data_IF_099050286403
#
_entry.id   IF_099050286403
#
_cell.length_a   1.000
_cell.length_b   1.000
_cell.length_c   1.000
_cell.angle_alpha   90.00
_cell.angle_beta   90.00
_cell.angle_gamma   90.00
#
_symmetry.space_group_name_H-M   'P 1'
#
loop_
_entity.id
_entity.type
_entity.pdbx_description
1 polymer ?
#
# COMPACT_ATOMS: atom_id res chain seq x y z
N UNK A 1 88.38 18.10 -4.76
CA UNK A 1 88.01 19.12 -5.95
C UNK A 1 86.24 18.63 -5.99
N UNK A 2 85.80 20.81 -5.78
CA UNK A 2 84.25 20.79 -5.74
C UNK A 2 83.63 19.92 -5.22
N UNK A 3 83.19 19.83 -3.90
CA UNK A 3 82.01 21.78 -3.82
C UNK A 3 80.72 20.83 -3.83
N UNK A 4 80.09 20.86 -1.99
CA UNK A 4 78.75 20.84 -1.54
C UNK A 4 78.05 21.97 -2.02
N UNK A 5 76.70 21.50 -2.16
CA UNK A 5 75.41 22.39 -1.99
C UNK A 5 74.22 22.07 -1.32
N UNK A 6 74.04 22.35 -0.55
CA UNK A 6 72.35 21.87 0.36
C UNK A 6 71.05 22.08 -0.47
N UNK A 7 70.28 21.56 -0.28
CA UNK A 7 68.84 21.78 -0.20
C UNK A 7 68.64 20.35 1.01
N UNK A 8 67.78 21.40 2.02
CA UNK A 8 66.93 21.21 3.22
C UNK A 8 65.34 21.14 2.60
N UNK A 9 64.41 20.26 3.48
CA UNK A 9 62.74 19.95 2.81
C UNK A 9 62.09 20.58 3.73
N UNK A 10 61.40 21.37 3.27
CA UNK A 10 60.45 21.91 3.94
C UNK A 10 59.23 21.52 4.44
N UNK A 11 59.02 21.31 5.72
CA UNK A 11 57.88 20.63 6.01
C UNK A 11 56.17 21.04 5.99
N UNK A 12 55.77 20.22 5.04
CA UNK A 12 54.17 20.28 4.44
C UNK A 12 53.13 20.02 5.87
N UNK A 13 52.79 20.73 6.71
CA UNK A 13 51.88 20.45 7.61
C UNK A 13 50.82 22.21 8.22
N UNK A 14 50.26 22.26 6.83
CA UNK A 14 49.38 23.72 7.47
C UNK A 14 47.66 23.70 6.05
N UNK A 15 47.73 22.40 6.09
CA UNK A 15 46.28 23.33 5.40
C UNK A 15 45.22 21.52 5.59
N UNK A 16 44.97 21.40 6.78
CA UNK A 16 43.61 20.50 6.85
C UNK A 16 43.09 20.58 8.34
N UNK A 17 42.81 21.91 9.00
CA UNK A 17 42.32 22.37 9.68
C UNK A 17 41.08 22.86 9.86
N UNK A 18 41.13 24.15 8.25
CA UNK A 18 39.47 24.87 8.58
C UNK A 18 38.77 24.20 7.80
N UNK A 19 38.81 23.16 6.63
CA UNK A 19 37.96 22.36 6.33
C UNK A 19 37.17 21.20 6.85
N UNK A 20 37.51 20.66 8.44
CA UNK A 20 36.91 20.35 9.26
C UNK A 20 35.74 21.15 9.82
N UNK A 21 36.58 22.18 10.40
CA UNK A 21 35.29 23.10 11.29
C UNK A 21 34.44 23.55 9.96
N UNK A 22 34.37 23.97 8.86
CA UNK A 22 33.05 24.17 8.16
C UNK A 22 31.90 22.97 8.05
N UNK A 23 32.19 22.09 7.89
CA UNK A 23 31.27 20.38 7.58
C UNK A 23 30.59 20.76 8.90
N UNK A 24 31.61 20.45 10.37
CA UNK A 24 30.69 20.34 11.49
C UNK A 24 29.57 21.79 11.47
N UNK A 25 29.78 23.24 11.38
CA UNK A 25 29.04 24.02 11.57
C UNK A 25 27.48 23.63 10.63
N UNK A 26 27.92 23.27 9.23
CA UNK A 26 26.80 22.57 8.52
C UNK A 26 25.72 21.36 8.82
N UNK A 27 26.30 20.60 9.80
CA UNK A 27 25.59 19.57 10.17
C UNK A 27 24.70 19.83 11.67
N UNK A 28 25.29 21.02 12.32
CA UNK A 28 24.29 21.11 13.00
C UNK A 28 22.96 21.89 12.94
N UNK A 29 23.16 22.79 12.01
CA UNK A 29 22.16 23.42 11.89
C UNK A 29 20.50 22.63 10.75
N UNK A 30 21.07 21.40 10.53
CA UNK A 30 20.23 20.57 9.50
C UNK A 30 19.35 19.61 11.16
N UNK A 31 19.32 19.95 12.34
CA UNK A 31 18.40 19.36 13.28
C UNK A 31 17.52 20.18 13.58
N UNK A 32 16.71 21.06 13.47
CA UNK A 32 15.84 22.17 13.67
C UNK A 32 15.03 22.70 12.31
N UNK A 33 14.48 21.22 11.70
CA UNK A 33 13.50 21.78 10.53
C UNK A 33 12.49 21.31 11.21
N UNK A 34 11.42 21.65 12.23
CA UNK A 34 9.99 21.35 12.75
C UNK A 34 9.68 20.60 11.62
N UNK A 35 9.38 19.71 11.80
CA UNK A 35 8.01 18.76 11.37
C UNK A 35 7.30 19.74 10.52
N UNK A 36 7.41 20.05 8.62
CA UNK A 36 5.86 21.12 8.85
C UNK A 36 4.92 19.79 8.94
N UNK A 37 3.54 20.48 9.36
CA UNK A 37 2.46 19.82 9.34
C UNK A 37 1.87 19.28 8.31
N UNK A 38 1.85 18.35 8.14
CA UNK A 38 1.32 17.48 6.81
C UNK A 38 -0.17 16.89 6.60
N UNK A 39 -0.95 16.98 5.77
CA UNK A 39 -2.67 16.85 6.44
C UNK A 39 -2.56 15.68 5.58
N UNK A 40 -3.43 14.76 6.72
CA UNK A 40 -4.00 13.55 5.86
C UNK A 40 -4.19 13.16 4.67
N UNK A 41 -4.37 14.49 3.61
CA UNK A 41 -5.22 14.31 2.35
C UNK A 41 -4.59 13.27 1.43
N UNK A 42 -4.71 12.44 0.42
CA UNK A 42 -4.14 12.16 -0.58
C UNK A 42 -4.75 12.93 -1.45
N UNK A 43 -3.75 13.84 -2.61
CA UNK A 43 -4.61 14.87 -3.37
C UNK A 43 -5.40 13.92 -4.58
N UNK A 44 -5.31 12.67 -4.77
CA UNK A 44 -5.44 11.97 -5.87
C UNK A 44 -7.15 11.78 -6.20
N UNK A 45 -7.88 12.17 -5.12
CA UNK A 45 -9.16 12.15 -5.38
C UNK A 45 -10.12 13.51 -5.24
N UNK A 46 -9.29 14.94 -4.89
CA UNK A 46 -9.60 16.41 -4.46
C UNK A 46 -10.45 15.88 -3.62
N UNK A 47 -11.67 17.21 -3.49
CA UNK A 47 -11.99 17.19 -1.86
C UNK A 47 -13.44 17.26 -1.97
N UNK A 48 -13.90 17.23 -3.10
CA UNK A 48 -15.28 16.22 -3.29
C UNK A 48 -15.69 15.28 -2.73
N UNK A 49 -16.83 15.17 -1.47
CA UNK A 49 -17.28 14.25 -0.70
C UNK A 49 -16.58 13.68 0.49
N UNK A 50 -15.23 14.38 0.43
CA UNK A 50 -14.82 13.76 2.00
C UNK A 50 -15.79 14.30 3.52
N UNK A 51 -15.39 13.25 4.01
CA UNK A 51 -16.41 13.52 5.47
C UNK A 51 -15.48 14.13 6.70
N UNK A 52 -15.65 15.24 6.81
CA UNK A 52 -15.12 16.26 7.83
C UNK A 52 -15.65 15.19 8.97
N UNK A 53 -14.46 14.98 9.90
CA UNK A 53 -15.03 14.01 11.24
C UNK A 53 -15.32 15.36 12.05
N UNK A 54 -16.52 14.81 12.79
CA UNK A 54 -17.15 15.50 13.76
C UNK A 54 -16.68 15.69 15.06
N UNK A 55 -16.14 13.83 15.16
CA UNK A 55 -16.11 13.36 16.50
C UNK A 55 -14.95 12.35 16.07
N UNK A 56 -14.12 11.42 17.54
CA UNK A 56 -13.46 10.43 17.21
C UNK A 56 -14.24 8.85 16.93
N UNK A 57 -15.48 9.34 17.12
CA UNK A 57 -16.45 8.13 16.83
C UNK A 57 -16.30 7.43 18.25
N UNK A 58 -17.41 6.45 18.29
CA UNK A 58 -17.31 5.33 19.48
C UNK A 58 -16.66 4.63 19.68
N UNK A 59 -15.87 5.06 21.14
CA UNK A 59 -15.12 3.67 21.18
C UNK A 59 -15.49 2.11 21.63
N UNK A 60 -14.62 1.21 20.18
CA UNK A 60 -15.06 -0.14 20.24
C UNK A 60 -14.47 -0.84 21.53
N UNK A 61 -15.53 -1.87 21.35
CA UNK A 61 -15.88 -2.72 22.27
C UNK A 61 -14.50 -3.51 22.29
N UNK A 62 -13.61 -3.52 23.76
CA UNK A 62 -12.10 -4.30 24.26
C UNK A 62 -10.99 -3.71 23.56
N UNK A 63 -11.68 -2.05 23.35
CA UNK A 63 -10.62 -1.10 22.79
C UNK A 63 -10.25 0.06 23.80
N UNK A 64 -9.18 0.94 24.27
CA UNK A 64 -9.54 2.10 25.08
C UNK A 64 -8.56 3.60 24.02
N UNK A 65 -8.47 4.82 23.96
CA UNK A 65 -8.55 6.18 23.41
C UNK A 65 -6.68 5.54 23.83
N UNK A 66 -5.95 6.07 23.51
CA UNK A 66 -4.24 6.28 23.78
C UNK A 66 -3.67 7.11 22.63
N UNK A 67 -3.09 8.21 23.33
CA UNK A 67 -1.99 8.93 21.94
C UNK A 67 -0.68 8.08 22.43
N UNK A 68 -0.10 7.90 21.20
CA UNK A 68 0.74 7.49 21.14
C UNK A 68 1.90 8.50 20.72
N UNK A 69 3.04 9.02 21.43
CA UNK A 69 4.32 9.30 21.10
C UNK A 69 4.90 9.16 20.02
N UNK A 70 5.28 10.27 19.23
CA UNK A 70 5.92 9.50 17.79
C UNK A 70 6.83 10.57 17.99
N UNK A 71 7.22 11.95 18.59
CA UNK A 71 8.06 12.95 18.77
C UNK A 71 7.91 13.32 20.60
N UNK A 72 8.92 14.18 20.82
CA UNK A 72 8.23 14.65 22.49
C UNK A 72 7.16 15.86 22.02
N UNK A 73 7.19 16.44 21.04
CA UNK A 73 5.80 17.42 20.81
C UNK A 73 4.91 16.87 19.77
N UNK A 74 4.66 15.73 19.18
CA UNK A 74 3.52 14.66 18.40
C UNK A 74 3.42 13.83 18.54
N UNK A 75 2.04 13.02 18.94
CA UNK A 75 1.52 12.01 19.16
C UNK A 75 0.89 11.17 17.82
N UNK A 76 0.14 10.46 18.20
CA UNK A 76 -1.19 9.52 17.18
C UNK A 76 -2.03 9.27 17.91
N UNK A 77 -3.21 9.48 17.56
CA UNK A 77 -4.21 9.01 18.62
C UNK A 77 -4.89 7.30 17.88
N UNK A 78 -5.04 7.04 18.97
CA UNK A 78 -5.16 5.11 18.39
C UNK A 78 -6.41 4.54 19.49
N UNK A 79 -6.92 3.82 18.78
CA UNK A 79 -7.98 3.00 19.35
C UNK A 79 -6.80 1.53 19.69
N UNK A 80 -6.54 1.55 21.21
CA UNK A 80 -5.80 0.42 21.55
C UNK A 80 -6.07 -0.72 22.16
N UNK A 81 -5.78 -1.99 21.91
CA UNK A 81 -6.79 -3.56 22.68
C UNK A 81 -6.16 -3.03 23.78
N UNK A 82 -7.17 -3.54 25.00
CA UNK A 82 -7.22 -4.19 26.24
C UNK A 82 -5.93 -5.23 26.53
N UNK A 83 -6.28 -6.33 25.69
CA UNK A 83 -4.96 -7.23 26.22
C UNK A 83 -4.18 -7.03 25.04
N UNK A 84 -2.59 -7.46 25.46
CA UNK A 84 -2.04 -7.79 26.65
C UNK A 84 -2.20 -6.54 27.58
N UNK A 85 -2.58 -7.15 28.77
CA UNK A 85 -2.25 -5.77 29.81
C UNK A 85 -1.37 -5.38 29.54
N UNK A 86 -0.24 -5.15 30.04
CA UNK A 86 1.12 -5.23 29.81
C UNK A 86 2.07 -5.54 28.15
N UNK A 87 2.91 -4.18 27.84
CA UNK A 87 2.75 -4.00 25.91
C UNK A 87 3.76 -5.53 26.42
N UNK A 88 4.55 -5.48 27.31
CA UNK A 88 5.54 -6.68 27.67
C UNK A 88 5.65 -7.78 27.50
N UNK A 89 4.17 -8.52 27.46
CA UNK A 89 3.71 -9.38 26.94
C UNK A 89 2.91 -9.98 25.91
N UNK A 90 3.12 -8.91 24.97
CA UNK A 90 2.64 -8.75 23.70
C UNK A 90 3.35 -10.08 22.93
N UNK A 91 2.69 -11.08 22.47
CA UNK A 91 3.39 -12.07 21.19
C UNK A 91 3.21 -11.78 19.70
N UNK A 92 1.95 -10.43 19.71
CA UNK A 92 2.11 -10.19 18.35
C UNK A 92 1.84 -8.57 18.21
N UNK A 93 1.67 -7.75 17.44
CA UNK A 93 0.98 -6.23 17.19
C UNK A 93 0.14 -6.36 15.55
N UNK A 94 -0.96 -5.86 15.47
CA UNK A 94 -1.57 -5.33 14.20
C UNK A 94 -2.09 -4.42 14.03
N UNK A 95 -1.83 -3.34 12.93
CA UNK A 95 -1.73 -2.00 12.59
C UNK A 95 -3.01 -2.25 11.97
N UNK A 96 -3.92 -1.74 12.31
CA UNK A 96 -5.31 -1.68 11.87
C UNK A 96 -5.46 -0.61 10.84
N UNK A 97 -5.24 -0.07 9.55
CA UNK A 97 -5.12 1.76 8.93
C UNK A 97 -6.48 1.48 8.36
N UNK A 98 -7.38 2.13 8.82
CA UNK A 98 -8.85 2.81 7.87
C UNK A 98 -8.19 3.16 6.46
N UNK A 99 -9.71 2.92 5.80
CA UNK A 99 -9.97 3.81 4.51
C UNK A 99 -9.98 5.85 4.76
N UNK A 100 -10.41 5.91 3.09
CA UNK A 100 -10.80 7.12 3.08
C UNK A 100 -11.49 7.55 3.65
N UNK A 101 -12.69 7.25 4.59
CA UNK A 101 -13.74 8.04 5.40
C UNK A 101 -13.14 7.92 7.00
N UNK A 102 -12.01 7.75 7.51
CA UNK A 102 -11.41 7.79 8.44
C UNK A 102 -12.17 7.30 9.67
N UNK A 103 -12.50 5.82 9.28
CA UNK A 103 -13.28 5.26 10.63
C UNK A 103 -12.64 4.23 11.25
N UNK A 104 -11.62 4.48 11.87
CA UNK A 104 -10.59 3.92 12.57
C UNK A 104 -11.73 2.85 13.53
N UNK A 105 -12.80 3.23 15.01
CA UNK A 105 -13.45 2.57 15.32
C UNK A 105 -14.48 1.36 14.64
N UNK A 106 -14.60 1.32 13.22
CA UNK A 106 -15.17 0.30 12.59
C UNK A 106 -13.87 -0.29 11.42
N UNK A 107 -12.86 0.10 11.62
CA UNK A 107 -12.17 -1.38 10.89
C UNK A 107 -11.34 -2.07 12.20
N UNK A 108 -11.02 -1.34 13.55
CA UNK A 108 -10.80 -1.91 14.45
C UNK A 108 -12.08 -3.11 15.06
N UNK A 109 -13.31 -2.62 14.83
CA UNK A 109 -14.14 -3.74 15.39
C UNK A 109 -14.45 -4.76 14.41
N UNK A 110 -14.68 -4.24 13.20
CA UNK A 110 -14.46 -5.86 12.21
C UNK A 110 -12.73 -6.56 12.42
N UNK A 111 -12.14 -6.06 12.37
CA UNK A 111 -10.42 -6.73 12.04
C UNK A 111 -10.46 -7.65 14.17
N UNK A 112 -10.84 -7.00 15.05
CA UNK A 112 -10.76 -7.86 16.16
C UNK A 112 -12.05 -9.04 16.58
N UNK A 113 -12.92 -8.36 15.71
CA UNK A 113 -13.86 -9.92 15.77
C UNK A 113 -13.43 -10.83 14.79
N UNK A 114 -12.56 -10.69 13.49
CA UNK A 114 -11.82 -11.91 12.96
C UNK A 114 -10.83 -12.28 13.86
N UNK A 115 -9.96 -11.49 14.49
CA UNK A 115 -9.14 -12.05 15.22
C UNK A 115 -9.62 -12.97 16.26
N UNK A 116 -10.72 -12.56 17.37
CA UNK A 116 -11.07 -13.37 18.13
C UNK A 116 -11.36 -14.53 17.66
N UNK A 117 -12.13 -14.47 16.36
CA UNK A 117 -12.51 -15.61 15.55
C UNK A 117 -11.95 -17.22 15.35
N UNK A 118 -10.39 -15.93 14.73
CA UNK A 118 -9.19 -16.76 14.63
C UNK A 118 -8.35 -17.22 15.72
N UNK A 119 -8.20 -16.50 16.93
CA UNK A 119 -7.76 -16.93 18.00
C UNK A 119 -8.34 -18.16 18.64
N UNK A 120 -9.56 -17.83 18.52
CA UNK A 120 -10.72 -19.19 19.48
C UNK A 120 -10.77 -20.52 18.24
N UNK A 121 -10.25 -20.01 16.86
CA UNK A 121 -9.89 -21.49 15.96
C UNK A 121 -8.31 -21.91 15.93
N UNK A 122 -7.58 -21.11 16.89
CA UNK A 122 -6.30 -21.18 16.86
C UNK A 122 -5.24 -21.44 15.91
N UNK A 123 -6.00 -20.24 14.78
CA UNK A 123 -5.18 -20.25 13.89
C UNK A 123 -4.00 -19.09 13.95
N UNK A 124 -2.55 -19.82 13.51
CA UNK A 124 -1.23 -18.69 12.95
C UNK A 124 -1.12 -17.73 14.15
N UNK A 125 -1.33 -16.25 13.74
CA UNK A 125 -0.75 -15.20 14.69
C UNK A 125 -1.82 -14.39 15.64
N UNK A 126 -2.74 -14.84 15.65
CA UNK A 126 -3.86 -14.63 16.21
C UNK A 126 -4.02 -15.19 17.97
N UNK A 127 -2.61 -14.61 18.35
CA UNK A 127 -2.39 -15.11 19.53
C UNK A 127 -3.18 -14.18 20.89
N UNK A 128 -3.44 -14.75 21.77
CA UNK A 128 -4.18 -14.42 23.46
C UNK A 128 -3.49 -13.14 23.13
N UNK A 129 -2.15 -12.72 23.64
CA UNK A 129 -1.81 -11.38 23.96
C UNK A 129 -1.06 -10.94 22.43
N UNK A 130 -2.27 -10.83 21.65
CA UNK A 130 -2.11 -9.89 20.32
C UNK A 130 -1.99 -8.10 20.77
N UNK A 131 -1.40 -7.37 20.88
CA UNK A 131 -1.67 -5.83 20.42
C UNK A 131 -2.61 -5.65 19.46
N UNK A 132 -3.70 -5.13 19.20
CA UNK A 132 -4.45 -4.36 18.16
C UNK A 132 -4.48 -3.17 18.17
N UNK A 133 -3.92 -2.33 17.42
CA UNK A 133 -4.37 -0.89 17.48
C UNK A 133 -4.35 -0.41 15.82
N UNK A 134 -5.38 0.54 15.96
CA UNK A 134 -6.34 1.15 14.74
C UNK A 134 -5.87 2.20 15.03
N UNK A 135 -4.73 3.08 14.66
CA UNK A 135 -4.24 4.89 14.38
C UNK A 135 -5.47 5.59 13.46
N UNK A 136 -6.37 6.78 14.29
CA UNK A 136 -7.25 7.42 13.48
C UNK A 136 -6.15 8.71 12.96
N UNK A 137 -5.77 8.86 11.62
CA UNK A 137 -5.40 9.57 10.91
C UNK A 137 -6.45 11.24 10.26
N UNK A 138 -5.81 11.97 11.05
CA UNK A 138 -6.54 13.77 10.78
C UNK A 138 -6.20 14.16 9.45
N UNK A 139 -6.96 14.89 8.71
CA UNK A 139 -6.99 16.09 8.03
C UNK A 139 -6.74 17.50 8.89
N UNK A 140 -5.70 17.71 8.43
CA UNK A 140 -5.54 19.19 9.29
C UNK A 140 -6.80 20.06 8.43
N UNK A 141 -6.74 20.29 7.37
CA UNK A 141 -8.01 20.74 6.99
C UNK A 141 -9.39 20.66 7.01
N UNK A 142 -9.83 19.07 7.60
CA UNK A 142 -11.03 19.10 7.68
C UNK A 142 -11.58 18.60 9.16
N UNK A 143 -10.40 18.14 10.30
CA UNK A 143 -11.04 17.87 11.18
C UNK A 143 -10.92 18.63 12.34
N UNK A 144 -10.21 19.84 11.92
CA UNK A 144 -10.10 20.90 13.02
C UNK A 144 -10.74 20.83 14.57
N UNK A 145 -11.65 20.54 14.80
CA UNK A 145 -12.41 20.59 16.16
C UNK A 145 -11.90 18.95 16.30
N UNK A 146 -11.75 17.85 16.01
CA UNK A 146 -11.69 16.54 16.45
C UNK A 146 -10.18 16.24 17.11
N UNK A 147 -9.10 16.85 16.84
CA UNK A 147 -7.81 16.77 17.42
C UNK A 147 -7.12 17.94 17.50
N UNK A 148 -6.14 17.66 18.17
CA UNK A 148 -5.61 18.90 18.80
C UNK A 148 -4.38 19.27 18.36
N UNK A 149 -3.58 20.14 18.73
CA UNK A 149 -2.30 20.72 17.92
C UNK A 149 -0.88 19.85 18.05
N UNK A 150 -0.55 18.98 18.90
CA UNK A 150 -0.07 17.45 19.03
C UNK A 150 -0.56 16.49 18.61
N UNK A 151 -1.52 16.08 17.82
CA UNK A 151 -1.90 15.25 17.11
C UNK A 151 -1.49 15.55 15.41
N UNK A 152 -0.86 14.24 15.43
CA UNK A 152 -0.31 14.35 13.29
C UNK A 152 -1.36 13.92 12.67
N UNK A 153 -1.51 15.09 11.76
CA UNK A 153 -1.95 14.18 10.34
C UNK A 153 -0.88 13.97 9.59
N UNK A 154 -1.45 12.75 8.23
CA UNK A 154 -0.72 12.14 7.25
C UNK A 154 -0.75 12.37 5.86
N UNK A 155 0.03 13.53 5.44
CA UNK A 155 -0.17 13.56 3.78
C UNK A 155 0.10 12.76 2.87
N UNK A 156 0.72 11.31 3.19
CA UNK A 156 1.39 10.63 2.29
C UNK A 156 1.26 9.26 2.49
N UNK A 157 -0.05 8.55 2.06
CA UNK A 157 -0.07 7.27 1.88
C UNK A 157 1.14 5.99 1.41
N UNK A 158 2.11 7.30 0.66
CA UNK A 158 3.56 6.10 -0.20
C UNK A 158 4.70 6.25 0.25
N UNK A 159 5.19 6.77 1.80
CA UNK A 159 6.28 6.51 2.46
C UNK A 159 6.53 5.46 2.64
N UNK A 160 6.00 4.67 2.78
CA UNK A 160 5.72 2.90 3.06
C UNK A 160 6.59 1.94 2.00
N UNK A 161 6.05 2.75 0.97
CA UNK A 161 6.79 1.71 -0.55
C UNK A 161 7.46 1.28 -0.70
N UNK A 162 8.51 1.42 0.36
CA UNK A 162 10.31 1.61 0.00
C UNK A 162 10.32 0.36 0.25
N UNK A 163 10.70 -0.84 -1.20
CA UNK A 163 10.82 -2.08 -0.89
C UNK A 163 9.80 -3.01 -0.88
N UNK A 164 8.32 -2.39 -1.49
CA UNK A 164 7.32 -3.41 -1.90
C UNK A 164 7.43 -4.86 -2.18
N UNK A 165 8.48 -5.27 -3.31
CA UNK A 165 8.60 -6.05 -4.14
C UNK A 165 8.90 -7.47 -2.70
N UNK A 166 9.72 -7.25 -1.68
CA UNK A 166 10.44 -7.88 -1.21
C UNK A 166 10.21 -7.83 0.60
N UNK A 167 8.70 -7.50 0.65
CA UNK A 167 8.03 -7.44 1.51
C UNK A 167 7.15 -8.46 1.14
N UNK A 168 6.15 -9.03 2.37
CA UNK A 168 5.46 -10.38 2.85
C UNK A 168 3.80 -9.43 2.47
N UNK A 169 3.49 -9.35 1.45
CA UNK A 169 2.33 -8.72 0.92
C UNK A 169 0.97 -9.67 0.78
N UNK A 170 0.30 -9.41 1.47
CA UNK A 170 -1.43 -9.95 1.25
C UNK A 170 -2.54 -9.67 0.39
N UNK A 171 -2.76 -9.68 -0.48
CA UNK A 171 -3.93 -9.50 -1.07
C UNK A 171 -5.04 -10.10 -1.10
N UNK A 172 -6.28 -9.28 -0.96
CA UNK A 172 -7.31 -10.49 -0.25
C UNK A 172 -8.66 -9.20 -1.04
N UNK A 173 -8.74 -10.49 -2.21
CA UNK A 173 -9.85 -9.97 -3.15
C UNK A 173 -11.10 -11.04 -2.84
N UNK A 174 -12.51 -9.58 -2.29
CA UNK A 174 -13.55 -10.52 -2.76
C UNK A 174 -14.37 -10.09 -4.51
N UNK A 175 -14.24 -11.84 -4.58
CA UNK A 175 -14.91 -12.23 -5.84
C UNK A 175 -16.36 -11.60 -6.40
N UNK A 176 -16.75 -11.15 -5.43
CA UNK A 176 -18.25 -10.52 -5.91
C UNK A 176 -18.16 -8.47 -5.56
N UNK A 177 -16.86 -8.21 -5.82
CA UNK A 177 -16.31 -6.81 -5.80
C UNK A 177 -16.35 -6.43 -7.56
N UNK A 178 -17.88 -6.67 -8.27
CA UNK A 178 -18.21 -6.47 -9.11
C UNK A 178 -18.56 -4.48 -9.45
N UNK A 179 -18.73 -3.91 -8.38
CA UNK A 179 -18.49 -2.14 -8.62
C UNK A 179 -17.89 -1.63 -9.54
N UNK A 180 -18.56 -0.81 -10.81
CA UNK A 180 -17.60 -0.01 -11.40
C UNK A 180 -17.12 1.16 -10.84
N UNK A 181 -17.91 1.92 -9.82
CA UNK A 181 -17.71 3.14 -9.14
C UNK A 181 -17.02 2.71 -7.67
N UNK A 182 -15.69 4.21 -7.46
CA UNK A 182 -14.91 3.96 -6.14
C UNK A 182 -14.06 2.92 -6.71
N UNK A 183 -12.74 2.93 -5.42
CA UNK A 183 -11.77 2.21 -5.73
C UNK A 183 -10.55 3.07 -6.39
N UNK A 184 -9.52 1.92 -7.32
CA UNK A 184 -8.86 3.41 -8.04
C UNK A 184 -9.22 3.38 -8.87
N UNK A 185 -9.48 4.75 -9.68
CA UNK A 185 -10.41 4.89 -10.46
C UNK A 185 -9.52 5.96 -11.76
N UNK A 186 -8.15 5.67 -11.35
CA UNK A 186 -6.87 5.88 -12.32
C UNK A 186 -6.84 5.12 -14.00
N UNK A 187 -6.88 6.60 -14.94
CA UNK A 187 -6.19 5.76 -16.06
C UNK A 187 -5.82 4.33 -16.26
N UNK A 188 -4.51 4.14 -15.66
CA UNK A 188 -3.76 2.88 -15.64
C UNK A 188 -4.81 2.28 -15.01
N UNK A 189 -5.27 2.19 -13.99
CA UNK A 189 -5.65 1.32 -13.65
C UNK A 189 -7.09 0.78 -14.23
N UNK A 190 -7.92 1.71 -15.50
CA UNK A 190 -9.10 1.20 -15.66
C UNK A 190 -8.57 0.64 -17.46
N UNK A 191 -7.68 1.11 -17.51
CA UNK A 191 -7.32 0.66 -19.00
C UNK A 191 -6.38 -0.89 -18.72
N UNK A 192 -5.79 -1.18 -17.67
CA UNK A 192 -5.61 -2.39 -17.08
C UNK A 192 -6.63 -3.21 -16.77
N UNK A 193 -7.57 -2.90 -15.96
CA UNK A 193 -7.76 -3.82 -14.90
C UNK A 193 -9.85 -3.59 -15.36
N UNK A 194 -10.11 -2.91 -16.54
CA UNK A 194 -11.26 -2.24 -16.73
C UNK A 194 -12.50 -2.00 -15.63
N UNK A 195 -13.73 -1.57 -15.73
CA UNK A 195 -14.66 -1.10 -14.73
C UNK A 195 -14.77 -1.74 -13.38
N UNK A 196 -14.58 -3.21 -13.29
CA UNK A 196 -14.96 -3.80 -12.26
C UNK A 196 -13.88 -3.66 -10.85
N UNK A 197 -14.11 -3.22 -10.23
CA UNK A 197 -12.96 -3.60 -9.17
C UNK A 197 -12.00 -5.15 -8.88
N UNK A 198 -13.10 -5.97 -8.61
CA UNK A 198 -12.02 -7.31 -8.90
C UNK A 198 -11.20 -7.29 -9.79
N UNK A 199 -11.55 -6.90 -11.00
CA UNK A 199 -10.81 -7.38 -12.02
C UNK A 199 -9.24 -6.19 -12.03
N UNK A 200 -9.60 -5.10 -11.34
CA UNK A 200 -8.35 -3.99 -11.49
C UNK A 200 -7.37 -4.95 -10.41
N UNK A 201 -7.87 -5.38 -9.18
CA UNK A 201 -7.33 -6.24 -8.36
C UNK A 201 -6.92 -6.97 -8.69
N UNK A 202 -7.29 -8.11 -9.63
CA UNK A 202 -6.30 -9.45 -9.78
C UNK A 202 -5.70 -9.23 -11.49
N UNK A 203 -6.24 -7.86 -12.50
CA UNK A 203 -4.92 -7.77 -13.31
C UNK A 203 -4.32 -7.14 -12.56
N UNK A 204 -3.95 -6.18 -11.74
CA UNK A 204 -2.67 -5.88 -10.77
C UNK A 204 -2.13 -6.70 -10.27
N UNK A 205 -2.92 -7.54 -9.56
CA UNK A 205 -1.80 -9.40 -9.24
C UNK A 205 -0.79 -9.89 -10.38
N UNK A 206 -1.75 -9.99 -11.71
CA UNK A 206 -0.77 -11.16 -12.88
C UNK A 206 0.18 -10.27 -13.39
N UNK A 207 -0.25 -8.43 -13.31
CA UNK A 207 0.23 -7.45 -14.00
C UNK A 207 2.15 -7.62 -13.06
N UNK A 208 2.09 -7.90 -11.95
CA UNK A 208 3.27 -7.89 -10.95
C UNK A 208 3.94 -8.95 -11.12
N UNK A 209 3.51 -10.01 -10.91
CA UNK A 209 4.09 -11.32 -11.12
C UNK A 209 4.86 -11.67 -12.82
N UNK A 210 4.06 -10.48 -13.85
CA UNK A 210 4.36 -10.86 -15.25
C UNK A 210 5.96 -9.80 -14.73
N UNK A 211 6.08 -8.72 -14.67
CA UNK A 211 6.60 -7.70 -14.24
C UNK A 211 8.22 -8.10 -13.55
N UNK A 212 8.44 -9.52 -13.19
CA UNK A 212 9.21 -9.93 -12.17
C UNK A 212 9.71 -10.84 -13.08
N UNK A 213 9.16 -11.15 -14.17
CA UNK A 213 10.04 -12.46 -15.00
C UNK A 213 8.81 -13.34 -14.86
N UNK A 214 7.96 -13.62 -13.54
CA UNK A 214 6.94 -15.16 -14.06
C UNK A 214 6.18 -15.06 -15.26
N UNK A 215 6.86 -16.25 -15.80
CA UNK A 215 6.31 -16.84 -17.32
C UNK A 215 4.33 -16.88 -16.85
N UNK A 216 3.64 -16.71 -17.86
CA UNK A 216 2.08 -16.87 -17.62
C UNK A 216 1.79 -17.59 -16.87
N UNK A 217 2.13 -18.73 -16.83
CA UNK A 217 1.99 -20.28 -16.17
C UNK A 217 1.01 -20.17 -14.47
N UNK A 218 0.04 -20.22 -14.22
CA UNK A 218 -0.91 -20.21 -13.38
C UNK A 218 -1.57 -18.68 -13.36
N UNK A 219 -1.00 -18.09 -14.28
CA UNK A 219 -1.89 -16.72 -14.46
C UNK A 219 -3.02 -16.38 -15.42
N UNK A 220 -3.14 -17.78 -16.16
CA UNK A 220 -4.42 -17.71 -16.77
C UNK A 220 -5.57 -17.37 -16.76
N UNK A 221 -6.11 -17.86 -15.80
CA UNK A 221 -7.64 -17.17 -15.05
C UNK A 221 -7.59 -15.74 -14.72
N UNK A 222 -6.83 -15.09 -14.90
CA UNK A 222 -6.25 -13.78 -14.16
C UNK A 222 -6.97 -12.97 -15.44
N UNK A 223 -7.73 -12.04 -15.55
CA UNK A 223 -8.26 -10.43 -16.70
C UNK A 223 -7.03 -9.79 -16.62
N UNK A 224 -7.31 -9.61 -18.18
CA UNK A 224 -6.18 -8.25 -18.60
C UNK A 224 -5.02 -8.99 -19.81
N UNK A 225 -4.58 -8.65 -20.20
CA UNK A 225 -3.44 -8.67 -21.03
C UNK A 225 -2.11 -8.13 -20.98
N UNK A 226 -1.45 -8.75 -20.90
CA UNK A 226 -0.04 -7.68 -20.94
C UNK A 226 1.18 -8.22 -22.02
N UNK A 227 0.79 -7.87 -23.68
CA UNK A 227 1.41 -8.43 -24.45
C UNK A 227 2.94 -8.51 -24.41
N UNK A 228 3.30 -6.88 -23.96
CA UNK A 228 5.22 -6.35 -23.39
C UNK A 228 5.29 -7.53 -22.10
N UNK A 229 5.20 -8.34 -21.60
CA UNK A 229 5.16 -8.78 -20.21
C UNK A 229 5.24 -10.22 -20.60
N UNK A 230 4.02 -10.87 -21.37
CA UNK A 230 3.63 -12.24 -21.78
C UNK A 230 3.47 -12.39 -23.12
N UNK A 231 4.50 -12.34 -23.73
CA UNK A 231 4.25 -12.24 -25.37
C UNK A 231 4.03 -13.68 -25.99
N UNK A 232 4.18 -14.59 -24.93
CA UNK A 232 3.44 -16.27 -25.55
C UNK A 232 2.19 -16.52 -25.08
N UNK A 233 1.25 -15.35 -24.81
CA UNK A 233 -0.07 -15.29 -24.80
C UNK A 233 -0.47 -14.83 -26.01
N UNK A 234 0.32 -14.05 -26.67
CA UNK A 234 0.17 -13.65 -28.18
C UNK A 234 -0.33 -14.27 -29.22
N UNK A 235 0.34 -15.72 -28.58
CA UNK A 235 0.81 -16.99 -29.73
C UNK A 235 -0.18 -17.49 -30.03
N UNK A 236 -1.45 -17.74 -29.03
CA UNK A 236 -2.64 -18.45 -29.23
C UNK A 236 -3.89 -17.72 -30.19
N UNK A 237 -3.34 -17.55 -31.39
CA UNK A 237 -4.02 -16.73 -32.40
C UNK A 237 -5.55 -16.74 -32.54
N UNK A 238 -6.19 -17.39 -31.66
CA UNK A 238 -7.53 -18.15 -31.93
C UNK A 238 -8.82 -16.50 -31.83
N UNK A 239 -8.44 -15.57 -30.49
CA UNK A 239 -9.09 -14.43 -30.45
C UNK A 239 -8.56 -13.40 -29.52
N UNK A 240 -7.23 -13.38 -29.78
CA UNK A 240 -6.10 -12.14 -29.68
C UNK A 240 -5.74 -11.38 -30.59
N UNK A 241 -6.08 -11.48 -31.62
CA UNK A 241 -5.17 -10.97 -32.91
C UNK A 241 -5.98 -10.16 -33.76
N UNK A 242 -7.57 -9.21 -33.26
CA UNK A 242 -8.17 -8.66 -33.35
C UNK A 242 -7.85 -7.07 -32.94
N UNK A 243 -7.39 -7.02 -32.04
CA UNK A 243 -6.84 -5.97 -31.08
C UNK A 243 -5.26 -5.61 -31.76
N UNK A 244 -5.32 -4.43 -32.01
CA UNK A 244 -3.78 -3.71 -32.03
C UNK A 244 -3.01 -3.30 -31.00
N UNK A 245 -2.53 -4.18 -30.53
CA UNK A 245 -1.86 -3.84 -29.14
C UNK A 245 -0.83 -3.07 -29.20
N UNK A 246 -0.32 -2.48 -30.47
CA UNK A 246 0.93 -1.70 -30.80
C UNK A 246 -0.23 -0.44 -30.13
N UNK A 247 -0.74 -0.06 -29.64
CA UNK A 247 -1.03 1.31 -29.27
C UNK A 247 -0.93 1.50 -27.59
N UNK A 248 -0.86 0.46 -26.89
CA UNK A 248 -0.51 0.30 -25.49
C UNK A 248 0.58 0.88 -25.25
N UNK A 249 0.92 1.61 -24.79
CA UNK A 249 2.09 2.56 -24.08
C UNK A 249 2.46 1.40 -23.00
N UNK A 250 4.44 1.52 -23.40
CA UNK A 250 5.21 0.17 -22.68
C UNK A 250 6.37 0.85 -22.88
N UNK A 251 6.70 0.61 -20.99
CA UNK A 251 7.84 0.54 -20.51
C UNK A 251 9.06 0.44 -21.61
N UNK A 252 10.34 0.79 -21.99
CA UNK A 252 11.02 0.33 -22.70
C UNK A 252 11.75 -0.86 -22.11
N UNK A 253 12.57 -1.87 -22.82
CA UNK A 253 13.10 -2.66 -21.82
C UNK A 253 14.34 -2.89 -21.30
N UNK A 254 14.56 -1.51 -21.47
CA UNK A 254 16.13 -1.34 -20.36
C UNK A 254 15.23 -1.18 -18.67
N UNK A 255 14.05 -0.43 -18.84
CA UNK A 255 13.27 -0.34 -17.28
C UNK A 255 12.67 -1.14 -17.28
N UNK A 256 11.83 -2.66 -18.02
CA UNK A 256 11.09 -3.62 -17.62
C UNK A 256 12.17 -4.66 -17.06
N UNK A 257 13.24 -4.82 -17.62
CA UNK A 257 14.77 -5.68 -17.20
C UNK A 257 14.95 -5.29 -15.39
N UNK A 258 14.80 -4.36 -15.38
CA UNK A 258 15.26 -3.88 -14.29
C UNK A 258 14.29 -4.71 -12.41
N UNK A 259 12.99 -4.93 -13.24
CA UNK A 259 12.31 -6.19 -11.83
C UNK A 259 12.38 -7.49 -12.55
N UNK A 260 12.82 -7.61 -13.86
CA UNK A 260 12.89 -9.29 -13.66
C UNK A 260 13.80 -10.02 -13.19
N UNK A 261 13.66 -10.91 -12.17
CA UNK A 261 14.12 -11.96 -11.21
C UNK A 261 14.21 -11.73 -10.22
N UNK A 262 13.43 -10.35 -9.74
CA UNK A 262 12.87 -10.02 -8.55
C UNK A 262 11.70 -11.00 -8.10
N UNK A 263 12.24 -11.59 -6.83
CA UNK A 263 11.38 -12.58 -6.00
C UNK A 263 10.04 -12.14 -5.29
N UNK A 264 8.65 -12.20 -5.45
CA UNK A 264 7.90 -11.68 -5.33
C UNK A 264 7.38 -12.57 -3.80
N UNK A 265 7.15 -12.34 -2.98
CA UNK A 265 7.15 -12.98 -1.88
C UNK A 265 5.39 -12.56 -1.74
N UNK A 266 4.76 -12.18 -2.44
CA UNK A 266 3.40 -11.75 -1.95
C UNK A 266 2.00 -12.96 -2.13
N UNK A 267 1.11 -12.80 -1.58
CA UNK A 267 0.36 -14.02 -2.07
C UNK A 267 -1.28 -13.38 -2.39
N UNK A 268 -1.70 -13.96 -2.77
CA UNK A 268 -3.25 -14.03 -3.43
C UNK A 268 -4.56 -14.61 -2.57
N UNK A 269 -4.98 -14.14 -1.99
CA UNK A 269 -6.52 -14.72 -1.58
C UNK A 269 -7.79 -13.85 -2.26
N UNK A 270 -8.43 -15.08 -2.34
CA UNK A 270 -9.67 -14.96 -3.20
C UNK A 270 -10.89 -15.33 -2.30
N UNK A 271 -11.75 -14.57 -1.96
CA UNK A 271 -13.09 -14.84 -1.29
C UNK A 271 -14.48 -14.83 -2.27
N UNK A 272 -14.99 -16.01 -2.18
CA UNK A 272 -16.39 -16.21 -2.44
C UNK A 272 -17.24 -15.51 -2.03
N UNK A 273 -18.35 -14.63 -2.82
CA UNK A 273 -19.62 -14.30 -2.35
C UNK A 273 -19.35 -13.25 -1.47
N UNK A 274 -18.19 -12.32 -0.92
CA UNK A 274 -17.73 -11.38 -0.56
C UNK A 274 -17.44 -9.78 -2.05
N UNK A 275 -18.28 -9.10 -1.88
CA UNK A 275 -17.53 -7.85 -2.02
C UNK A 275 -16.65 -7.26 -1.81
N UNK A 276 -17.22 -5.81 -1.74
CA UNK A 276 -16.23 -4.53 -1.00
C UNK A 276 -16.43 -4.71 0.71
N UNK A 277 -16.89 -5.48 1.47
CA UNK A 277 -17.33 -5.78 2.39
C UNK A 277 -16.14 -6.46 3.06
N UNK A 278 -15.60 -5.31 3.97
CA UNK A 278 -14.41 -6.45 4.88
C UNK A 278 -15.16 -7.37 6.20
N UNK A 279 -16.20 -6.50 5.95
CA UNK A 279 -16.69 -7.73 7.55
C UNK A 279 -16.95 -9.01 6.78
N UNK A 280 -17.50 -9.32 5.63
CA UNK A 280 -17.62 -10.42 4.58
C UNK A 280 -16.53 -10.81 4.43
N UNK A 281 -15.56 -10.50 3.98
CA UNK A 281 -14.19 -10.76 3.99
C UNK A 281 -13.14 -11.44 5.28
N UNK A 282 -13.42 -10.87 5.88
CA UNK A 282 -12.75 -11.50 7.55
C UNK A 282 -13.61 -12.53 8.33
N UNK A 283 -15.17 -12.31 8.07
CA UNK A 283 -15.92 -13.17 8.89
C UNK A 283 -16.06 -14.89 8.01
N UNK A 284 -15.29 -14.28 6.45
CA UNK A 284 -14.84 -16.47 6.21
C UNK A 284 -13.98 -17.06 7.06
N UNK A 285 -13.84 -17.97 6.95
CA UNK A 285 -12.47 -18.69 7.14
C UNK A 285 -11.55 -18.05 6.71
N UNK A 286 -11.41 -18.41 5.08
CA UNK A 286 -10.05 -18.20 3.91
C UNK A 286 -9.66 -16.31 4.06
N UNK A 287 -10.70 -15.70 4.59
CA UNK A 287 -9.96 -14.27 4.97
C UNK A 287 -9.68 -14.47 5.94
N UNK A 288 -9.88 -14.96 7.23
CA UNK A 288 -8.98 -15.32 8.60
C UNK A 288 -7.66 -16.17 8.31
N UNK A 289 -7.66 -16.60 7.18
CA UNK A 289 -5.97 -17.34 7.23
C UNK A 289 -4.99 -16.55 6.07
N UNK A 290 -6.20 -15.85 5.47
CA UNK A 290 -5.19 -14.39 4.72
C UNK A 290 -4.66 -13.75 5.97
N UNK A 291 -5.77 -13.44 6.74
CA UNK A 291 -4.98 -11.96 7.95
C UNK A 291 -3.70 -13.08 9.13
N UNK A 292 -4.18 -14.27 9.32
CA UNK A 292 -3.55 -14.62 10.64
C UNK A 292 -2.48 -16.04 9.72
N UNK A 293 -3.02 -16.75 9.21
CA UNK A 293 -1.58 -18.19 8.31
C UNK A 293 -0.33 -16.95 8.36
N UNK A 294 0.54 -17.94 8.04
CA UNK A 294 2.06 -17.79 8.07
C UNK A 294 1.88 -17.14 6.12
N UNK A 295 3.19 -16.75 5.86
CA UNK A 295 2.57 -15.94 4.87
C UNK A 295 2.85 -17.21 3.44
N UNK A 296 3.53 -18.52 3.55
CA UNK A 296 3.16 -19.62 2.79
C UNK A 296 1.91 -20.03 2.68
N UNK A 297 1.65 -20.03 3.78
CA UNK A 297 -0.24 -20.45 4.06
C UNK A 297 -1.18 -19.36 3.69
N UNK A 298 -1.10 -18.04 3.40
CA UNK A 298 -1.94 -16.98 3.62
C UNK A 298 -2.86 -17.06 2.24
N UNK A 299 -2.30 -17.38 0.70
CA UNK A 299 -2.48 -17.94 -0.19
C UNK A 299 -4.09 -18.67 -0.44
N UNK A 300 -5.10 -18.54 -0.88
CA UNK A 300 -6.07 -19.55 -0.93
C UNK A 300 -7.13 -18.89 -1.75
N UNK A 301 -8.11 -19.92 -1.82
CA UNK A 301 -9.09 -19.54 -3.07
C UNK A 301 -9.25 -19.86 -3.93
N UNK A 302 -9.89 -20.70 -4.93
CA UNK A 302 -9.89 -20.90 -6.44
C UNK A 302 -10.58 -18.94 -7.34
N UNK A 303 -9.44 -19.24 -8.18
CA UNK A 303 -9.84 -18.03 -9.33
C UNK A 303 -10.74 -18.29 -10.06
N UNK A 304 -11.97 -18.07 -10.25
CA UNK A 304 -12.70 -18.64 -11.51
C UNK A 304 -12.15 -18.20 -12.71
N UNK A 305 -12.20 -18.47 -14.57
CA UNK A 305 -11.71 -17.47 -15.41
C UNK A 305 -12.53 -16.56 -15.61
N UNK A 306 -11.83 -15.46 -15.43
CA UNK A 306 -11.78 -14.49 -15.90
C UNK A 306 -10.95 -13.88 -16.86
N UNK A 307 -10.32 -14.55 -17.70
CA UNK A 307 -9.36 -14.55 -19.17
C UNK A 307 -9.97 -13.32 -19.64
N UNK A 308 -11.74 -13.94 -20.04
CA UNK A 308 -11.98 -13.29 -21.52
C UNK A 308 -12.66 -12.00 -20.48
N UNK A 309 -13.11 -11.39 -19.46
CA UNK A 309 -13.55 -10.36 -18.60
C UNK A 309 -12.65 -8.98 -19.19
N UNK A 310 -11.94 -8.69 -20.14
CA UNK A 310 -11.18 -7.63 -20.34
C UNK A 310 -10.11 -7.73 -21.49
N UNK A 311 -10.78 -8.84 -22.38
CA UNK A 311 -10.65 -8.66 -23.66
C UNK A 311 -10.87 -7.77 -24.87
N UNK A 312 -9.82 -7.02 -24.46
CA UNK A 312 -10.39 -5.61 -25.48
C UNK A 312 -10.35 -4.19 -24.45
N UNK A 313 -10.02 -3.89 -23.51
CA UNK A 313 -9.61 -3.39 -22.86
C UNK A 313 -8.21 -2.75 -22.78
N UNK A 314 -7.93 -2.17 -24.11
CA UNK A 314 -6.68 -1.88 -24.59
C UNK A 314 -6.67 -0.44 -23.93
N UNK A 315 -5.63 0.27 -23.89
CA UNK A 315 -5.82 2.03 -23.33
C UNK A 315 -5.89 2.46 -24.90
N UNK A 316 -7.21 2.18 -25.26
CA UNK A 316 -7.18 3.29 -26.35
C UNK A 316 -7.76 4.84 -26.21
N UNK A 317 -8.00 5.13 -26.48
CA UNK A 317 -8.26 6.91 -26.91
C UNK A 317 -9.48 7.12 -25.74
N UNK A 318 -10.37 6.28 -25.60
CA UNK A 318 -11.49 6.41 -24.40
C UNK A 318 -11.19 5.58 -23.24
N UNK A 319 -10.32 4.58 -22.70
CA UNK A 319 -9.42 4.41 -21.39
C UNK A 319 -8.71 4.85 -21.00
N UNK A 320 -7.79 5.59 -21.97
CA UNK A 320 -6.81 6.61 -21.63
C UNK A 320 -7.46 8.34 -21.94
N UNK A 321 -8.41 8.59 -21.56
CA UNK A 321 -9.16 9.55 -21.03
C UNK A 321 -8.48 10.00 -20.19
N UNK A 322 -7.81 11.73 -20.12
CA UNK A 322 -7.18 12.36 -19.62
C UNK A 322 -8.41 12.85 -18.49
N UNK A 323 -7.72 12.03 -17.24
CA UNK A 323 -8.88 12.67 -15.90
C UNK A 323 -8.67 13.64 -15.60
N UNK A 324 -7.48 14.90 -15.89
CA UNK A 324 -7.43 16.12 -16.32
C UNK A 324 -8.35 17.22 -16.16
N UNK A 325 -9.50 16.78 -16.90
CA UNK A 325 -10.62 17.33 -17.11
C UNK A 325 -11.87 17.12 -16.27
N UNK A 326 -11.89 18.30 -15.13
CA UNK A 326 -12.76 18.17 -13.88
C UNK A 326 -13.75 18.21 -14.08
N UNK A 327 -14.64 16.93 -14.53
CA UNK A 327 -16.40 16.57 -14.53
C UNK A 327 -16.07 16.10 -13.55
N UNK A 328 -16.71 16.38 -12.55
CA UNK A 328 -17.01 16.10 -10.72
C UNK A 328 -17.99 15.97 -10.73
N UNK A 329 -18.94 14.93 -11.99
CA UNK A 329 -20.41 14.66 -12.46
C UNK A 329 -20.62 12.73 -11.82
N UNK A 330 -21.35 12.84 -10.59
CA UNK A 330 -22.21 11.99 -10.04
C UNK A 330 -21.42 11.09 -9.14
N UNK A 331 -21.47 11.71 -7.56
CA UNK A 331 -20.98 11.23 -6.19
C UNK A 331 -22.99 10.36 -5.87
N UNK A 332 -22.31 8.68 -5.11
CA UNK A 332 -23.55 8.17 -4.70
C UNK A 332 -22.76 7.69 -3.72
#
# INVERSE_FOLDING_TARGET
>A
MVRLSKHSPLPRAFLSLSVFLTILILSILSACAKPTRRDAFTSVRGNAGDTRLTSLGSRPAGAYARSLNVTSTSSIFTWYSKTPRNESDAESAFIIIHGVKRNAGTYWTILNNAWAKARDASFGSARPNSIRVAPLFFSTNEDAGVYNSSQLGWADSNAWTVAYANKQVRYVVGLNDTQIQNGDQTCMAHAVGGQLRRNRSLAYWKYIHLLAGQGGKGLENFPGSFPSLNPQQSGNKTNFQNNNTSNIPRSSYSVANKFKGVEIKHTLTVVQGAGHSASKVYSSTVGRYALFADQANSGGGTVPDFSNELIGYTADAAGAKSYDDGDDGDDD
#
